data_IF_645738609487
#
_entry.id   IF_645738609487
#
_cell.length_a   1.000
_cell.length_b   1.000
_cell.length_c   1.000
_cell.angle_alpha   90.00
_cell.angle_beta   90.00
_cell.angle_gamma   90.00
#
_symmetry.space_group_name_H-M   'P 1'
#
loop_
_entity.id
_entity.type
_entity.pdbx_description
1 polymer ?
#
# COMPACT_ATOMS: atom_id res chain seq x y z
N UNK A 1 -10.35 13.18 -8.47
CA UNK A 1 -9.55 14.45 -7.59
C UNK A 1 -8.34 14.42 -6.24
N UNK A 2 -7.39 14.53 -6.65
CA UNK A 2 -6.40 14.84 -5.53
C UNK A 2 -6.86 15.42 -4.22
N UNK A 3 -6.73 14.19 -3.41
CA UNK A 3 -6.63 14.94 -2.11
C UNK A 3 -5.79 16.14 -1.73
N UNK A 4 -6.54 17.02 -1.37
CA UNK A 4 -5.64 18.31 -1.24
C UNK A 4 -4.37 17.94 0.15
N UNK A 5 -3.29 18.51 -0.52
CA UNK A 5 -1.71 18.42 0.54
C UNK A 5 -1.12 19.62 0.88
N UNK A 6 -0.62 19.97 1.84
CA UNK A 6 0.84 20.52 1.98
C UNK A 6 1.83 19.96 1.36
N UNK A 7 2.30 20.71 0.16
CA UNK A 7 3.96 19.90 -0.40
C UNK A 7 4.95 20.11 0.45
N UNK A 8 5.93 19.41 0.45
CA UNK A 8 7.15 19.85 0.80
C UNK A 8 7.60 20.64 -0.07
N UNK A 9 9.06 22.01 0.37
CA UNK A 9 9.32 22.46 -0.72
C UNK A 9 10.49 21.83 -1.78
N UNK A 10 10.15 22.51 -2.55
CA UNK A 10 11.13 21.29 -3.70
C UNK A 10 12.66 21.24 -3.39
N UNK A 11 13.29 21.94 -2.53
CA UNK A 11 14.71 22.13 -2.06
C UNK A 11 14.67 20.54 -0.96
N UNK A 12 14.11 20.88 0.21
CA UNK A 12 13.60 19.46 0.97
C UNK A 12 13.57 18.12 0.55
N UNK A 13 12.51 17.97 -0.85
CA UNK A 13 12.12 17.16 -1.14
C UNK A 13 13.23 16.51 -1.75
N UNK A 14 14.26 17.18 -2.75
CA UNK A 14 15.41 17.07 -3.36
C UNK A 14 16.57 15.90 -2.54
N UNK A 15 16.46 17.17 -1.63
CA UNK A 15 17.80 16.45 -0.11
C UNK A 15 17.32 15.03 0.23
N UNK A 16 16.14 15.01 0.63
CA UNK A 16 15.43 13.82 0.84
C UNK A 16 15.47 12.53 -0.40
N UNK A 17 15.67 12.85 -1.21
CA UNK A 17 15.20 11.81 -2.43
C UNK A 17 17.12 11.56 -2.23
N UNK A 18 17.93 12.61 -2.52
CA UNK A 18 19.49 12.39 -2.72
C UNK A 18 20.14 11.82 -1.14
N UNK A 19 19.06 11.68 -0.17
CA UNK A 19 19.91 11.50 1.30
C UNK A 19 19.13 9.62 1.13
N UNK A 20 18.20 9.05 0.18
CA UNK A 20 18.01 8.13 0.06
C UNK A 20 16.42 7.68 1.07
N UNK A 21 16.18 8.90 1.95
CA UNK A 21 14.81 9.08 2.65
C UNK A 21 13.96 8.32 1.92
N UNK A 22 13.24 9.47 0.57
CA UNK A 22 12.01 8.89 0.10
C UNK A 22 12.76 8.31 -1.47
N UNK A 23 12.20 7.58 -1.39
CA UNK A 23 12.60 6.38 -2.61
C UNK A 23 11.49 6.10 -3.82
N UNK A 24 10.68 6.83 -4.02
CA UNK A 24 9.57 7.61 -4.75
C UNK A 24 8.98 6.10 -5.05
N UNK A 25 8.50 4.94 -4.11
CA UNK A 25 8.12 3.75 -4.41
C UNK A 25 6.78 3.83 -3.16
N UNK A 26 6.00 3.32 -3.98
CA UNK A 26 4.23 2.85 -3.69
C UNK A 26 4.21 2.10 -1.92
N UNK A 27 3.36 2.71 -1.18
CA UNK A 27 3.73 1.43 0.20
C UNK A 27 3.32 0.02 -0.23
N UNK A 28 2.68 -0.12 -1.29
CA UNK A 28 2.22 -1.22 -2.03
C UNK A 28 3.54 -1.82 -2.57
N UNK A 29 4.74 -1.39 -2.93
CA UNK A 29 5.84 -1.77 -3.01
C UNK A 29 6.59 -3.40 -2.44
N UNK A 30 6.28 -2.83 -0.94
CA UNK A 30 6.28 -3.29 0.41
C UNK A 30 5.96 -5.05 -0.16
N UNK A 31 4.67 -4.83 -0.51
CA UNK A 31 3.96 -6.37 -0.31
C UNK A 31 4.27 -6.90 -2.04
N UNK A 32 4.47 -6.01 -3.05
CA UNK A 32 4.81 -6.77 -4.30
C UNK A 32 5.65 -7.05 -4.53
N UNK A 33 7.13 -6.58 -3.93
CA UNK A 33 7.93 -7.30 -4.35
C UNK A 33 8.64 -8.77 -3.76
N UNK A 34 7.55 -9.10 -2.70
CA UNK A 34 7.24 -10.39 -1.93
C UNK A 34 6.38 -11.07 -2.49
N UNK A 35 5.02 -10.75 -3.89
CA UNK A 35 3.96 -11.19 -3.84
C UNK A 35 4.13 -12.75 -4.49
N UNK A 36 5.60 -13.32 -4.46
CA UNK A 36 5.81 -14.84 -5.31
C UNK A 36 6.12 -15.28 -3.46
N UNK A 37 6.64 -15.03 -2.49
CA UNK A 37 6.98 -15.24 -1.51
C UNK A 37 6.46 -16.09 -0.49
N UNK A 38 6.08 -17.37 -0.10
CA UNK A 38 5.72 -18.43 0.49
C UNK A 38 5.77 -18.00 2.38
N UNK A 39 6.85 -17.11 2.57
CA UNK A 39 7.23 -16.47 3.74
C UNK A 39 6.06 -16.07 4.32
N UNK A 40 5.90 -16.41 5.77
CA UNK A 40 4.69 -15.96 6.91
C UNK A 40 5.24 -14.58 6.58
N UNK A 41 3.39 -13.49 6.39
CA UNK A 41 3.97 -12.27 6.54
C UNK A 41 2.91 -12.12 7.90
N UNK A 42 1.48 -12.45 7.87
CA UNK A 42 0.58 -12.22 9.02
C UNK A 42 0.18 -13.44 9.97
N UNK A 43 0.15 -13.64 11.34
CA UNK A 43 -0.19 -14.34 12.09
C UNK A 43 -1.48 -13.98 12.53
N UNK A 44 -2.33 -14.60 12.70
CA UNK A 44 -3.69 -14.06 13.16
C UNK A 44 -4.32 -15.11 14.26
N UNK A 45 -3.96 -15.60 15.38
CA UNK A 45 -4.04 -17.23 15.92
C UNK A 45 -3.62 -18.12 15.43
N UNK A 46 -4.65 -19.00 14.99
CA UNK A 46 -4.47 -20.05 14.16
C UNK A 46 -4.03 -19.97 12.52
N UNK A 47 -4.46 -18.47 12.65
CA UNK A 47 -4.30 -18.46 10.92
C UNK A 47 -2.98 -17.73 10.05
N UNK A 48 -2.09 -18.29 9.58
CA UNK A 48 -1.24 -17.87 8.46
C UNK A 48 -1.39 -17.08 6.89
N UNK A 49 -1.11 -16.46 6.76
CA UNK A 49 -0.77 -15.74 5.51
C UNK A 49 0.30 -15.30 5.23
N UNK A 50 0.57 -15.71 3.80
CA UNK A 50 1.84 -15.93 3.43
C UNK A 50 2.17 -14.11 2.50
N UNK A 51 2.92 -14.17 2.48
CA UNK A 51 3.48 -12.70 1.77
C UNK A 51 2.82 -12.88 0.11
N UNK A 52 2.52 -14.02 -0.83
CA UNK A 52 1.69 -14.23 -1.53
C UNK A 52 0.21 -14.29 -1.49
N UNK A 53 -0.02 -15.15 -0.46
CA UNK A 53 -1.71 -15.42 -0.22
C UNK A 53 -2.27 -13.56 0.39
N UNK A 54 -1.63 -12.98 1.24
CA UNK A 54 -1.41 -11.78 1.51
C UNK A 54 -2.05 -10.66 0.01
N UNK A 55 -0.71 -11.16 -0.92
CA UNK A 55 -0.94 -10.17 -1.76
C UNK A 55 -1.93 -10.19 -2.69
N UNK A 56 -2.53 -11.42 -2.84
CA UNK A 56 -3.52 -12.10 -3.56
C UNK A 56 -5.06 -11.16 -2.86
N UNK A 57 -5.05 -11.78 -1.47
CA UNK A 57 -6.16 -11.00 -0.87
C UNK A 57 -6.25 -9.45 -1.05
N UNK A 58 -4.91 -8.56 -1.24
CA UNK A 58 -5.21 -7.60 -1.19
C UNK A 58 -5.79 -7.08 -2.95
N UNK A 59 -5.10 -7.44 -3.70
CA UNK A 59 -5.44 -7.97 -5.03
C UNK A 59 -6.89 -7.68 -5.26
N UNK A 60 -7.18 -9.08 -4.70
CA UNK A 60 -8.94 -9.19 -4.71
C UNK A 60 -9.58 -8.05 -4.69
N UNK A 61 -9.84 -7.87 -3.50
CA UNK A 61 -10.41 -6.62 -2.19
C UNK A 61 -10.11 -4.92 -3.71
N UNK A 62 -8.85 -4.98 -4.05
CA UNK A 62 -8.91 -3.68 -5.04
C UNK A 62 -10.15 -4.23 -5.79
N UNK A 63 -9.78 -4.97 -6.01
CA UNK A 63 -10.44 -5.38 -7.70
C UNK A 63 -11.83 -5.13 -7.39
N UNK A 64 -12.28 -5.91 -6.48
CA UNK A 64 -13.36 -5.30 -5.57
C UNK A 64 -14.31 -3.85 -5.74
N UNK A 65 -13.46 -3.48 -5.01
CA UNK A 65 -13.55 -1.85 -4.78
C UNK A 65 -13.60 -1.03 -6.14
N UNK A 66 -12.90 -1.40 -7.02
CA UNK A 66 -12.96 -0.42 -7.76
C UNK A 66 -14.07 -1.03 -9.16
N UNK A 67 -14.52 -1.94 -8.90
CA UNK A 67 -16.01 -2.64 -9.36
C UNK A 67 -17.31 -2.16 -8.92
N UNK A 68 -17.08 -1.67 -7.63
CA UNK A 68 -17.81 -0.86 -7.28
C UNK A 68 -18.05 0.27 -7.41
N UNK A 69 -16.95 0.43 -8.25
CA UNK A 69 -17.15 2.26 -8.92
C UNK A 69 -16.18 3.26 -8.13
N UNK A 70 -15.43 2.53 -6.97
CA UNK A 70 -14.35 3.85 -6.31
C UNK A 70 -13.06 3.86 -7.19
N UNK A 71 -12.99 5.19 -6.67
CA UNK A 71 -11.79 5.63 -7.77
C UNK A 71 -11.03 6.43 -7.26
N UNK A 72 -9.48 6.64 -7.81
CA UNK A 72 -8.08 7.17 -7.41
C UNK A 72 -8.65 8.65 -6.52
N UNK A 73 -8.59 9.50 -5.60
CA UNK A 73 -8.39 10.52 -5.34
C UNK A 73 -9.92 10.11 -3.82
N UNK A 74 -10.73 9.26 -3.55
CA UNK A 74 -11.46 9.15 -2.61
C UNK A 74 -11.22 8.32 -1.60
N UNK A 75 -12.17 8.40 -0.27
CA UNK A 75 -12.00 8.47 0.72
C UNK A 75 -12.33 7.45 1.50
N UNK A 76 -12.02 6.58 2.28
CA UNK A 76 -12.54 5.53 3.01
C UNK A 76 -12.33 5.65 5.00
N UNK A 77 -13.22 5.43 5.43
CA UNK A 77 -13.11 4.75 6.79
C UNK A 77 -13.20 3.43 7.05
N UNK A 78 -11.48 3.51 7.50
CA UNK A 78 -11.68 1.85 8.15
C UNK A 78 -11.25 1.44 9.31
N UNK A 79 -12.84 0.84 10.01
CA UNK A 79 -12.78 0.20 11.64
C UNK A 79 -12.57 -0.86 11.80
N UNK A 80 -11.84 -1.28 12.55
CA UNK A 80 -11.83 -2.88 12.72
C UNK A 80 -11.69 -3.18 13.83
N UNK A 81 -12.37 -4.23 14.61
CA UNK A 81 -12.95 -4.46 15.97
C UNK A 81 -12.98 -5.82 16.25
#
# INVERSE_FOLDING_TARGET
MSIPFTRWPEEFARRYREKGYWQDLPLTDILTRHAASDSIAVIDGERQLSYRELNQAADNLACSLRRQGIKPGETALVQLG
#
